data_IF_440797153127
#
_entry.id   IF_440797153127
#
_cell.length_a   1.000
_cell.length_b   1.000
_cell.length_c   1.000
_cell.angle_alpha   90.00
_cell.angle_beta   90.00
_cell.angle_gamma   90.00
#
_symmetry.space_group_name_H-M   'P 1'
#
loop_
_entity.id
_entity.type
_entity.pdbx_description
1 polymer ?
#
# COMPACT_ATOMS: atom_id res chain seq x y z
N UNK A 1 12.97 11.48 3.93
CA UNK A 1 11.76 10.06 3.97
C UNK A 1 10.13 10.59 4.02
N UNK A 2 9.32 10.27 3.00
CA UNK A 2 8.31 10.73 2.52
C UNK A 2 7.19 9.86 2.97
N UNK A 3 6.74 9.61 3.76
CA UNK A 3 5.35 8.68 4.10
C UNK A 3 3.52 9.02 3.86
N UNK A 4 2.99 8.14 3.37
CA UNK A 4 1.61 8.23 2.92
C UNK A 4 0.64 7.11 2.94
N UNK A 5 -0.07 6.70 3.92
CA UNK A 5 -1.20 5.48 3.91
C UNK A 5 -2.00 5.86 2.72
N UNK A 6 -2.58 4.83 2.28
CA UNK A 6 -3.62 4.76 1.00
C UNK A 6 -4.75 3.58 1.54
N UNK A 7 -5.90 4.32 2.47
CA UNK A 7 -7.02 3.35 2.64
C UNK A 7 -8.05 2.81 1.78
N UNK A 8 -7.79 2.03 1.90
CA UNK A 8 -8.46 0.89 0.96
C UNK A 8 -9.97 0.94 1.08
N UNK A 9 -11.05 0.31 0.70
CA UNK A 9 -12.67 0.29 0.68
C UNK A 9 -12.57 -1.59 0.95
N UNK A 10 -11.57 -2.36 0.94
CA UNK A 10 -11.86 -4.03 0.97
C UNK A 10 -10.94 -4.51 1.95
N UNK A 11 -11.52 -5.47 2.51
CA UNK A 11 -11.86 -6.42 4.04
C UNK A 11 -10.86 -7.57 3.35
N UNK A 12 -9.34 -7.72 3.24
CA UNK A 12 -8.17 -8.75 2.84
C UNK A 12 -7.45 -9.18 4.26
N UNK A 13 -7.34 -11.05 4.46
CA UNK A 13 -6.00 -10.94 4.86
C UNK A 13 -5.26 -10.12 4.29
N UNK A 14 -3.81 -10.25 5.26
CA UNK A 14 -2.95 -9.75 4.72
C UNK A 14 -1.89 -10.58 3.17
N UNK A 15 -2.05 -12.01 3.36
CA UNK A 15 -1.93 -12.86 2.71
C UNK A 15 -2.44 -12.59 1.09
N UNK A 16 -3.52 -12.69 1.60
CA UNK A 16 -4.42 -12.29 -0.11
C UNK A 16 -4.28 -10.70 -0.56
N UNK A 17 -4.27 -9.82 0.39
CA UNK A 17 -3.78 -8.60 -0.47
C UNK A 17 -2.36 -8.94 -0.92
N UNK A 18 -1.43 -9.43 -0.09
CA UNK A 18 -0.38 -9.63 -0.80
C UNK A 18 0.02 -9.97 -2.54
N UNK A 19 -0.74 -11.02 -2.06
CA UNK A 19 -0.61 -11.91 -3.38
C UNK A 19 -1.54 -11.00 -4.46
N UNK A 20 -2.90 -10.32 -4.38
CA UNK A 20 -3.21 -9.68 -5.47
C UNK A 20 -2.45 -8.50 -5.70
N UNK A 21 -1.18 -7.87 -4.53
CA UNK A 21 -1.08 -6.30 -5.07
C UNK A 21 1.03 -7.19 -6.14
N UNK A 22 1.37 -8.37 -5.46
CA UNK A 22 2.04 -9.14 -6.49
C UNK A 22 2.12 -9.08 -7.86
N UNK A 23 0.58 -9.04 -8.44
CA UNK A 23 0.22 -9.38 -9.38
C UNK A 23 0.06 -7.94 -10.11
N UNK A 24 -0.87 -7.36 -9.69
CA UNK A 24 -1.56 -6.14 -10.02
C UNK A 24 -0.19 -4.88 -10.12
N UNK A 25 1.05 -4.66 -9.22
CA UNK A 25 2.37 -4.28 -9.63
C UNK A 25 3.97 -5.25 -10.39
N UNK A 26 3.32 -6.04 -10.41
CA UNK A 26 4.26 -6.70 -11.04
C UNK A 26 5.52 -7.08 -10.40
N UNK A 27 5.14 -7.48 -8.89
CA UNK A 27 6.45 -7.01 -8.16
C UNK A 27 6.52 -8.55 -7.09
N UNK A 28 7.54 -8.81 -6.74
CA UNK A 28 7.33 -9.62 -5.41
C UNK A 28 7.85 -8.97 -4.20
N UNK A 29 7.11 -9.76 -3.47
CA UNK A 29 7.21 -9.17 -1.56
C UNK A 29 8.39 -9.56 -1.48
N UNK A 30 9.34 -8.90 -0.38
CA UNK A 30 10.50 -9.35 0.64
C UNK A 30 9.48 -10.14 1.45
N UNK A 31 9.61 -11.30 1.95
CA UNK A 31 9.52 -11.75 3.14
C UNK A 31 10.58 -12.76 3.97
N UNK A 32 11.52 -12.02 3.71
CA UNK A 32 13.06 -12.20 5.05
C UNK A 32 11.82 -12.34 6.03
N UNK A 33 11.50 -10.94 6.17
CA UNK A 33 10.53 -10.52 7.83
C UNK A 33 9.50 -11.61 7.62
N UNK A 34 8.86 -12.70 7.83
CA UNK A 34 7.57 -13.12 7.75
C UNK A 34 6.26 -12.53 8.17
N UNK A 35 6.74 -11.57 9.16
CA UNK A 35 5.84 -10.82 10.20
C UNK A 35 5.15 -9.67 9.32
N UNK A 36 6.35 -8.83 9.31
CA UNK A 36 6.52 -7.70 8.14
C UNK A 36 6.71 -7.89 6.69
N UNK A 37 6.00 -8.72 5.96
CA UNK A 37 6.34 -8.53 4.28
C UNK A 37 6.17 -6.80 3.88
N UNK A 38 6.95 -6.84 2.54
CA UNK A 38 7.05 -5.26 2.05
C UNK A 38 7.25 -5.63 0.64
N UNK A 39 6.87 -4.75 -0.60
CA UNK A 39 6.71 -4.66 -1.30
C UNK A 39 7.63 -3.86 -2.21
N UNK A 40 8.94 -3.81 -2.70
CA UNK A 40 9.56 -2.72 -3.30
C UNK A 40 9.11 -2.39 -4.73
N UNK A 41 8.41 -1.05 -4.93
CA UNK A 41 8.13 -0.41 -6.04
C UNK A 41 9.43 -0.28 -6.78
N UNK A 42 9.19 -0.47 -8.23
CA UNK A 42 10.49 0.17 -9.12
C UNK A 42 10.22 1.50 -9.56
N UNK A 43 9.89 2.44 -8.74
CA UNK A 43 9.98 3.59 -8.09
C UNK A 43 11.03 3.93 -7.17
N UNK A 44 11.13 3.28 -6.42
CA UNK A 44 12.16 3.39 -5.28
C UNK A 44 11.32 3.15 -4.02
N UNK A 45 10.08 3.10 -3.92
CA UNK A 45 9.25 3.10 -2.88
C UNK A 45 8.94 2.15 -2.57
N UNK A 46 8.59 1.86 -0.82
CA UNK A 46 8.48 0.66 -0.17
C UNK A 46 6.88 0.65 0.18
N UNK A 47 6.03 -0.12 -0.12
CA UNK A 47 4.81 -0.65 0.24
C UNK A 47 4.80 -2.16 1.30
N UNK A 48 3.95 -1.38 1.97
CA UNK A 48 4.12 -2.14 3.36
C UNK A 48 2.68 -2.43 3.32
N UNK A 49 1.67 -3.34 4.17
CA UNK A 49 0.17 -3.56 4.22
C UNK A 49 -0.41 -3.47 6.08
N UNK A 50 -0.89 -2.89 6.16
CA UNK A 50 -1.68 -2.86 7.52
C UNK A 50 -2.67 -3.29 7.54
N UNK A 51 -2.91 -4.59 7.90
CA UNK A 51 -4.29 -5.18 8.55
C UNK A 51 -5.19 -5.07 9.73
N UNK A 52 -5.84 -4.80 9.65
CA UNK A 52 -7.11 -4.11 11.48
C UNK A 52 -6.50 -5.37 12.38
N UNK A 53 -6.54 -5.28 13.58
CA UNK A 53 -5.74 -6.11 14.72
C UNK A 53 -7.40 -7.02 14.93
N UNK A 54 -7.55 -8.02 15.12
CA UNK A 54 -8.96 -8.57 16.01
C UNK A 54 -9.81 -8.11 16.18
N UNK A 55 -11.04 -7.75 16.06
CA UNK A 55 -12.36 -6.55 16.68
C UNK A 55 -12.46 -5.53 16.00
N UNK A 56 -11.42 -4.86 14.62
CA UNK A 56 -11.68 -4.14 14.06
C UNK A 56 -12.34 -4.24 12.97
N UNK A 57 -13.51 -3.62 12.39
CA UNK A 57 -13.76 -3.86 11.51
C UNK A 57 -13.44 -2.53 10.32
N UNK A 58 -12.34 -2.33 9.81
CA UNK A 58 -11.28 -1.48 9.60
C UNK A 58 -10.94 -1.76 7.86
N UNK A 59 -11.04 -1.04 6.84
CA UNK A 59 -10.41 -1.66 5.79
C UNK A 59 -8.82 -1.78 5.54
N UNK A 60 -8.61 -2.20 4.64
CA UNK A 60 -6.69 -2.30 4.52
C UNK A 60 -6.07 -1.36 4.34
N UNK A 61 -4.95 -1.20 5.34
CA UNK A 61 -4.48 0.31 5.05
C UNK A 61 -3.29 -0.27 4.25
N UNK A 62 -2.86 0.67 2.96
CA UNK A 62 -1.20 0.35 2.29
C UNK A 62 -1.00 1.27 3.03
N UNK A 63 0.81 1.53 3.08
CA UNK A 63 1.62 2.58 3.46
C UNK A 63 2.90 2.76 2.77
N UNK A 64 2.53 3.89 2.16
CA UNK A 64 4.28 3.91 0.64
C UNK A 64 4.94 4.85 1.78
N UNK A 65 6.65 4.74 1.69
CA UNK A 65 7.62 5.52 2.28
C UNK A 65 8.49 5.00 1.35
N UNK A 66 9.16 6.02 1.17
CA UNK A 66 10.54 6.81 0.14
C UNK A 66 11.00 7.76 0.63
N UNK A 67 12.33 7.74 0.01
CA UNK A 67 13.07 9.06 0.07
C UNK A 67 13.66 10.14 -1.02
N UNK A 68 12.42 10.46 -1.37
CA UNK A 68 11.67 11.14 -2.81
C UNK A 68 10.98 12.52 -2.13
N UNK A 69 11.15 13.56 -2.88
CA UNK A 69 9.48 14.74 -2.64
C UNK A 69 8.45 14.14 -2.20
N UNK A 70 7.66 14.57 -1.46
CA UNK A 70 6.61 14.07 -0.80
C UNK A 70 5.74 14.51 -2.02
N UNK A 71 5.59 15.31 -3.00
CA UNK A 71 4.62 15.60 -3.87
C UNK A 71 4.43 14.42 -5.30
N UNK A 72 6.23 13.97 -5.09
CA UNK A 72 6.15 12.39 -5.99
C UNK A 72 5.84 11.84 -5.25
N UNK A 73 6.09 11.16 -4.25
CA UNK A 73 5.14 9.92 -3.55
C UNK A 73 3.82 10.36 -3.93
N UNK A 74 3.06 11.28 -3.39
CA UNK A 74 1.50 11.44 -3.78
C UNK A 74 0.78 11.28 -4.87
N UNK A 75 1.70 11.61 -6.00
CA UNK A 75 1.65 10.83 -7.41
C UNK A 75 1.83 9.72 -7.81
N UNK A 76 2.97 8.89 -6.60
CA UNK A 76 2.53 7.57 -6.96
C UNK A 76 1.64 6.57 -6.20
N UNK A 77 1.03 7.49 -5.31
CA UNK A 77 -0.10 6.86 -4.70
C UNK A 77 -1.48 6.92 -4.85
N UNK A 78 -1.58 7.98 -5.81
CA UNK A 78 -2.63 8.39 -7.13
C UNK A 78 -2.82 7.54 -7.79
N UNK A 79 -0.98 7.24 -8.72
CA UNK A 79 -0.88 6.14 -9.85
C UNK A 79 -1.87 4.95 -9.03
N UNK A 80 -1.13 4.41 -7.99
CA UNK A 80 -1.14 3.28 -7.71
C UNK A 80 -2.94 3.24 -6.87
N UNK A 81 -3.26 4.48 -6.56
CA UNK A 81 -4.98 4.26 -6.37
C UNK A 81 -5.64 3.30 -7.41
N UNK A 82 -5.12 4.27 -8.66
CA UNK A 82 -5.91 4.30 -9.87
C UNK A 82 -5.88 2.88 -10.43
N UNK A 83 -4.51 2.42 -10.38
CA UNK A 83 -4.18 0.91 -10.85
C UNK A 83 -5.05 -0.22 -10.26
N UNK A 84 -5.02 0.20 -8.76
CA UNK A 84 -6.08 -0.98 -7.98
C UNK A 84 -7.32 -1.02 -8.49
N UNK A 85 -7.88 0.61 -8.20
CA UNK A 85 -8.98 0.33 -9.02
C UNK A 85 -9.50 0.30 -10.19
N UNK A 86 -8.61 -0.17 -10.93
CA UNK A 86 -8.73 0.15 -12.53
C UNK A 86 -8.48 -1.64 -12.66
N UNK A 87 -7.79 -2.50 -11.81
CA UNK A 87 -7.51 -3.69 -11.97
C UNK A 87 -8.12 -4.67 -11.29
N UNK A 88 -8.51 -4.22 -10.12
CA UNK A 88 -8.79 -5.03 -9.23
C UNK A 88 -10.53 -4.35 -8.37
N UNK A 89 -10.83 -3.25 -8.83
CA UNK A 89 -11.89 -2.50 -8.82
C UNK A 89 -12.03 -1.95 -7.41
N UNK A 90 -10.94 -2.04 -6.74
CA UNK A 90 -11.11 -1.53 -4.91
C UNK A 90 -10.79 0.69 -5.19
N UNK A 91 -11.98 0.74 -4.23
CA UNK A 91 -12.00 2.15 -3.81
C UNK A 91 -10.73 2.40 -3.05
N UNK A 92 -9.85 3.90 -3.33
CA UNK A 92 -9.26 4.12 -2.26
C UNK A 92 -9.11 5.62 -1.77
N UNK A 93 -8.70 5.52 -0.65
CA UNK A 93 -8.79 7.48 -0.32
C UNK A 93 -7.28 7.33 0.29
N UNK A 94 -6.52 8.80 -0.32
CA UNK A 94 -5.06 8.97 0.16
C UNK A 94 -5.21 9.74 1.35
N UNK A 95 -4.74 9.36 2.40
CA UNK A 95 -4.29 9.92 3.57
C UNK A 95 -2.53 10.29 3.41
N UNK A 96 -2.59 11.80 3.53
CA UNK A 96 -1.15 12.06 3.93
C UNK A 96 -0.98 12.47 5.33
N UNK A 97 0.08 11.73 5.78
CA UNK A 97 0.41 11.96 7.54
C UNK A 97 0.80 13.37 7.38
N UNK A 98 0.26 13.30 8.98
CA UNK A 98 0.45 14.81 9.42
C UNK A 98 1.53 14.78 9.16
N UNK A 99 2.64 16.48 9.00
CA UNK A 99 3.56 16.45 9.03
C UNK A 99 3.95 16.78 10.72
N UNK A 100 5.22 15.94 10.68
CA UNK A 100 5.69 15.69 12.18
C UNK A 100 6.34 17.20 12.87
#
# INVERSE_FOLDING_TARGET
MSTLSVVTDVFLSKREALAQLEVVLNVRADRRDPTNPYLFMPTGTVLTIEVPKFGEDLPLTLDLRADIPHAVLVEQAESLAKQLGDDLGWSCIILEGQPE
#
